data_IF_183304406891
#
_entry.id   IF_183304406891
#
_cell.length_a   1.000
_cell.length_b   1.000
_cell.length_c   1.000
_cell.angle_alpha   90.00
_cell.angle_beta   90.00
_cell.angle_gamma   90.00
#
_symmetry.space_group_name_H-M   'P 1'
#
loop_
_entity.id
_entity.type
_entity.pdbx_description
1 polymer ?
#
# COMPACT_ATOMS: atom_id res chain seq x y z
N UNK A 1 -23.25 -17.70 -20.61
CA UNK A 1 -23.02 -16.24 -20.12
C UNK A 1 -22.15 -16.43 -18.87
N UNK A 2 -21.08 -15.71 -18.87
CA UNK A 2 -19.73 -16.21 -17.64
C UNK A 2 -18.71 -15.86 -18.18
N UNK A 3 -18.21 -14.49 -18.53
CA UNK A 3 -17.09 -14.00 -18.77
C UNK A 3 -17.08 -12.28 -18.08
N UNK A 4 -16.68 -12.42 -16.91
CA UNK A 4 -17.55 -11.11 -15.91
C UNK A 4 -16.12 -11.06 -15.25
N UNK A 5 -15.23 -12.19 -15.35
CA UNK A 5 -14.05 -11.61 -13.71
C UNK A 5 -13.08 -11.63 -14.57
N UNK A 6 -12.62 -11.45 -15.69
CA UNK A 6 -11.33 -11.48 -16.28
C UNK A 6 -10.49 -9.62 -16.57
N UNK A 7 -11.55 -9.16 -16.54
CA UNK A 7 -11.02 -7.53 -16.85
C UNK A 7 -10.57 -7.24 -15.63
N UNK A 8 -11.37 -7.51 -14.75
CA UNK A 8 -10.75 -7.32 -13.33
C UNK A 8 -9.11 -7.59 -12.41
N UNK A 9 -8.93 -8.88 -12.90
CA UNK A 9 -7.78 -8.62 -12.21
C UNK A 9 -6.60 -8.73 -13.35
N UNK A 10 -6.50 -8.39 -14.98
CA UNK A 10 -5.45 -7.67 -15.42
C UNK A 10 -4.85 -6.56 -15.61
N UNK A 11 -5.35 -5.91 -14.66
CA UNK A 11 -5.39 -4.27 -13.97
C UNK A 11 -4.29 -4.53 -13.33
N UNK A 12 -5.08 -4.90 -12.19
CA UNK A 12 -4.05 -5.01 -10.96
C UNK A 12 -2.84 -5.50 -10.74
N UNK A 13 -2.04 -5.85 -11.61
CA UNK A 13 -0.73 -6.42 -12.00
C UNK A 13 0.09 -5.13 -12.42
N UNK A 14 -0.20 -4.12 -13.09
CA UNK A 14 0.78 -3.01 -13.98
C UNK A 14 1.48 -1.92 -12.93
N UNK A 15 0.62 -1.25 -12.49
CA UNK A 15 1.41 -0.79 -10.99
C UNK A 15 2.25 -0.88 -10.03
N UNK A 16 3.07 -2.36 -9.82
CA UNK A 16 2.95 -2.94 -8.98
C UNK A 16 4.58 -2.88 -9.71
N UNK A 17 5.01 -2.93 -10.74
CA UNK A 17 6.26 -2.98 -11.33
C UNK A 17 7.46 -2.38 -11.06
N UNK A 18 6.93 -0.53 -10.62
CA UNK A 18 8.05 -0.31 -9.97
C UNK A 18 8.30 -0.15 -8.69
N UNK A 19 7.59 -0.72 -7.91
CA UNK A 19 7.58 -0.82 -6.18
C UNK A 19 8.78 -1.73 -6.57
N UNK A 20 9.31 -2.70 -6.96
CA UNK A 20 9.53 -3.99 -6.84
C UNK A 20 10.89 -3.67 -7.44
N UNK A 21 10.90 -2.61 -8.72
CA UNK A 21 12.40 -2.04 -9.29
C UNK A 21 12.77 -1.11 -8.60
N UNK A 22 12.58 -0.40 -7.47
CA UNK A 22 12.68 0.50 -6.39
C UNK A 22 13.90 -0.22 -5.21
N UNK A 23 12.73 -1.68 -5.04
CA UNK A 23 13.71 -1.92 -3.78
C UNK A 23 14.96 -3.02 -4.82
N UNK A 24 15.19 -2.84 -5.95
CA UNK A 24 16.73 -3.39 -6.79
C UNK A 24 17.43 -2.59 -6.85
N UNK A 25 17.00 -1.04 -7.12
CA UNK A 25 17.34 0.06 -7.60
C UNK A 25 18.35 0.44 -6.46
N UNK A 26 17.41 0.83 -5.50
CA UNK A 26 17.99 0.92 -4.06
C UNK A 26 19.26 0.40 -3.68
N UNK A 27 19.37 -0.87 -3.52
CA UNK A 27 20.64 -1.47 -3.02
C UNK A 27 22.05 -1.51 -3.58
N UNK A 28 21.91 -0.53 -4.48
CA UNK A 28 23.23 -0.46 -5.24
C UNK A 28 24.27 0.56 -5.45
N UNK A 29 23.76 1.47 -4.37
CA UNK A 29 24.23 2.96 -4.35
C UNK A 29 25.25 3.05 -2.79
N UNK A 30 25.28 1.77 -2.13
CA UNK A 30 25.71 1.78 -0.94
C UNK A 30 27.01 1.75 -0.98
N UNK A 31 27.94 2.89 -1.67
CA UNK A 31 29.68 2.24 -1.78
C UNK A 31 30.29 3.67 -1.93
N UNK A 32 30.13 4.68 -0.97
CA UNK A 32 30.54 5.81 -1.24
C UNK A 32 31.23 6.64 -0.41
N UNK A 33 32.53 6.86 0.51
CA UNK A 33 33.39 7.68 1.48
C UNK A 33 32.34 8.66 2.58
N UNK A 34 33.24 8.65 3.30
CA UNK A 34 32.92 9.45 4.43
C UNK A 34 33.81 10.83 4.46
N UNK A 35 33.23 12.03 4.85
CA UNK A 35 34.41 13.01 5.32
C UNK A 35 33.63 13.82 6.26
N UNK A 36 34.32 14.00 7.17
CA UNK A 36 34.16 14.93 7.97
C UNK A 36 33.75 16.71 8.42
N UNK A 37 33.10 17.20 9.21
CA UNK A 37 33.69 18.41 9.64
C UNK A 37 32.73 18.60 11.24
N UNK A 38 33.78 19.10 11.99
CA UNK A 38 33.30 19.41 13.81
C UNK A 38 32.67 20.84 13.46
N UNK A 39 31.65 20.90 14.26
CA UNK A 39 31.71 22.23 15.12
C UNK A 39 30.65 22.71 16.00
N UNK A 40 30.01 23.08 16.93
CA UNK A 40 31.06 23.61 17.81
C UNK A 40 29.86 24.14 18.78
N UNK A 41 30.09 23.53 20.22
CA UNK A 41 28.45 23.78 21.61
C UNK A 41 29.28 25.57 21.92
N UNK A 42 27.99 25.69 22.11
CA UNK A 42 28.43 27.28 23.29
C UNK A 42 27.33 27.28 23.83
N UNK A 43 27.46 26.84 25.23
CA UNK A 43 26.38 27.07 26.86
C UNK A 43 26.25 28.16 26.83
N UNK A 44 25.34 29.14 27.60
CA UNK A 44 25.35 29.90 28.65
C UNK A 44 24.17 29.67 28.74
N UNK A 45 23.35 29.81 29.87
CA UNK A 45 23.62 30.17 31.76
C UNK A 45 22.46 30.90 32.03
N UNK A 46 22.27 30.12 33.47
CA UNK A 46 21.21 30.70 34.29
C UNK A 46 21.69 31.39 35.49
N UNK A 47 20.45 32.64 35.58
CA UNK A 47 20.66 33.09 36.65
C UNK A 47 18.92 33.52 37.20
N UNK A 48 19.11 32.68 38.46
CA UNK A 48 17.86 32.88 39.03
C UNK A 48 17.31 34.13 40.13
N UNK A 49 16.14 34.68 40.51
CA UNK A 49 15.86 35.73 41.74
C UNK A 49 14.90 35.40 41.68
N UNK A 50 14.31 35.14 43.39
CA UNK A 50 13.09 35.59 44.08
C UNK A 50 12.33 36.69 44.60
N UNK A 51 11.19 36.79 45.16
CA UNK A 51 10.67 37.58 46.10
C UNK A 51 9.77 38.35 46.07
N UNK A 52 8.63 37.31 46.99
CA UNK A 52 8.04 37.77 47.75
C UNK A 52 6.47 39.24 47.95
N UNK A 53 5.08 38.07 47.74
CA UNK A 53 3.88 38.95 48.82
C UNK A 53 4.02 40.66 49.08
N UNK A 54 2.38 40.85 48.66
CA UNK A 54 1.68 41.38 50.10
C UNK A 54 -0.02 41.51 49.57
N UNK A 55 -0.95 41.10 50.17
CA UNK A 55 -2.32 41.17 50.13
C UNK A 55 -2.83 41.50 51.32
N UNK A 56 -3.70 42.90 51.97
CA UNK A 56 -5.26 42.60 51.62
C UNK A 56 -5.98 43.80 51.68
N UNK A 57 -7.47 43.44 51.45
CA UNK A 57 -8.96 44.17 51.39
C UNK A 57 -9.18 44.80 50.67
N UNK A 58 -10.47 45.49 50.36
CA UNK A 58 -11.84 44.49 50.78
C UNK A 58 -12.90 45.60 49.73
N UNK A 59 -14.07 44.63 49.29
CA UNK A 59 -15.58 44.65 49.25
C UNK A 59 -15.49 46.01 47.84
N UNK A 60 -16.79 45.54 46.95
CA UNK A 60 -17.80 45.80 46.55
C UNK A 60 -18.63 45.25 45.62
N UNK A 61 -20.22 44.45 45.85
CA UNK A 61 -21.01 44.25 44.64
C UNK A 61 -20.95 43.53 43.27
N UNK A 62 -21.93 42.52 43.06
CA UNK A 62 -23.05 42.25 42.44
C UNK A 62 -22.71 42.94 40.74
N UNK A 63 -22.87 41.91 39.98
CA UNK A 63 -22.70 42.06 38.94
C UNK A 63 -23.05 40.55 38.51
N UNK A 64 -23.94 39.93 37.96
CA UNK A 64 -24.57 38.98 37.32
C UNK A 64 -24.35 39.33 35.67
N UNK A 65 -23.61 38.74 34.99
CA UNK A 65 -23.18 38.70 32.90
C UNK A 65 -22.44 37.45 32.54
N UNK A 66 -23.70 36.81 32.28
CA UNK A 66 -22.83 35.44 31.54
C UNK A 66 -22.43 35.94 29.95
N UNK A 67 -21.61 35.49 29.82
CA UNK A 67 -20.73 35.47 28.55
C UNK A 67 -18.98 34.94 28.57
N UNK A 68 -19.27 33.62 28.74
CA UNK A 68 -17.92 32.87 28.48
C UNK A 68 -18.47 31.59 27.78
N UNK A 69 -18.84 31.55 26.41
CA UNK A 69 -18.48 30.58 25.30
C UNK A 69 -18.62 30.91 23.86
N UNK A 70 -17.86 32.70 23.67
CA UNK A 70 -17.30 32.93 22.66
C UNK A 70 -15.93 32.60 21.92
N UNK A 71 -15.04 32.98 23.24
CA UNK A 71 -13.71 32.48 22.95
C UNK A 71 -13.46 31.04 22.84
N UNK A 72 -14.24 30.01 23.15
CA UNK A 72 -13.73 28.81 22.71
C UNK A 72 -13.98 28.10 21.67
N UNK A 73 -15.31 28.98 20.95
CA UNK A 73 -15.22 28.33 19.74
C UNK A 73 -14.51 29.20 18.59
N UNK A 74 -14.07 30.41 18.74
CA UNK A 74 -13.23 31.19 17.92
C UNK A 74 -12.11 30.54 17.79
N UNK A 75 -11.19 29.60 18.57
CA UNK A 75 -10.10 29.23 18.98
C UNK A 75 -10.20 27.98 18.42
N UNK A 76 -10.94 27.27 18.87
CA UNK A 76 -11.75 25.91 17.83
C UNK A 76 -11.64 25.94 16.17
N UNK A 77 -12.50 27.22 15.79
CA UNK A 77 -12.59 27.23 14.28
C UNK A 77 -11.28 27.68 14.05
N UNK A 78 -10.36 28.24 14.52
CA UNK A 78 -8.96 28.56 14.56
C UNK A 78 -8.09 27.60 13.99
N UNK A 79 -7.70 26.72 14.92
CA UNK A 79 -7.35 25.53 15.45
C UNK A 79 -7.88 24.15 14.24
N UNK A 80 -8.83 24.65 13.93
CA UNK A 80 -9.82 23.63 12.61
C UNK A 80 -9.23 24.24 11.32
N UNK A 81 -9.01 25.78 11.30
CA UNK A 81 -9.08 25.90 9.95
C UNK A 81 -6.90 26.08 9.81
N UNK A 82 -6.37 26.38 10.94
CA UNK A 82 -4.66 25.86 10.43
C UNK A 82 -4.61 24.54 10.64
N UNK A 83 -5.31 23.68 11.19
CA UNK A 83 -5.47 22.24 10.81
C UNK A 83 -5.90 21.76 9.24
N UNK A 84 -6.78 22.25 9.15
CA UNK A 84 -7.36 22.30 7.52
C UNK A 84 -6.19 22.84 6.50
N UNK A 85 -5.55 24.03 7.19
CA UNK A 85 -4.36 24.42 5.94
C UNK A 85 -3.31 24.06 6.10
N UNK A 86 -2.93 23.26 7.09
CA UNK A 86 -1.65 22.31 7.14
C UNK A 86 -1.56 20.94 6.42
N UNK A 87 -3.09 20.36 6.13
CA UNK A 87 -3.55 19.04 5.46
C UNK A 87 -3.57 19.43 4.01
N UNK A 88 -3.66 20.68 3.64
CA UNK A 88 -4.13 21.29 2.46
C UNK A 88 -2.81 21.58 1.75
N UNK A 89 -1.52 21.87 2.00
CA UNK A 89 0.27 22.49 1.78
C UNK A 89 0.05 21.60 0.36
N UNK A 90 0.42 20.11 0.85
CA UNK A 90 0.96 19.05 -0.09
C UNK A 90 0.04 18.85 -1.82
N UNK A 91 0.51 19.21 -2.77
CA UNK A 91 -0.84 18.91 -3.91
C UNK A 91 -0.42 18.05 -4.84
N UNK A 92 -1.02 17.12 -5.81
CA UNK A 92 -0.94 16.18 -6.30
C UNK A 92 -1.12 17.51 -7.94
N UNK A 93 -0.54 17.08 -9.04
CA UNK A 93 -0.75 18.29 -10.25
C UNK A 93 -0.83 17.14 -11.66
N UNK A 94 -2.18 17.14 -11.84
CA UNK A 94 -2.82 16.36 -12.81
C UNK A 94 -2.92 17.27 -14.26
N UNK A 95 -2.21 16.76 -15.29
CA UNK A 95 -2.40 17.45 -16.58
C UNK A 95 -2.99 16.30 -17.36
N UNK A 96 -4.19 16.93 -18.02
CA UNK A 96 -4.89 16.61 -18.85
C UNK A 96 -5.36 17.49 -19.84
N UNK A 97 -5.41 17.05 -21.21
CA UNK A 97 -5.55 17.61 -22.64
C UNK A 97 -4.84 19.19 -22.46
N UNK A 98 -3.47 19.41 -21.37
CA UNK A 98 -3.19 20.55 -21.85
C UNK A 98 -3.51 21.76 -20.65
N UNK A 99 -4.17 21.13 -19.59
CA UNK A 99 -4.99 21.69 -18.27
C UNK A 99 -4.15 21.04 -17.19
N UNK A 100 -3.88 22.12 -17.04
CA UNK A 100 -2.91 21.60 -15.44
C UNK A 100 -4.03 21.60 -14.18
N UNK A 101 -4.56 21.05 -13.24
CA UNK A 101 -5.54 20.80 -11.73
C UNK A 101 -4.78 20.35 -10.94
N UNK A 102 -4.74 21.33 -9.94
CA UNK A 102 -4.17 20.96 -8.53
C UNK A 102 -5.27 20.89 -7.25
N UNK A 103 -4.47 19.20 -7.12
CA UNK A 103 -5.70 18.80 -6.29
C UNK A 103 -4.60 18.73 -4.70
N UNK A 104 -5.27 18.58 -3.97
CA UNK A 104 -4.40 18.81 -2.81
C UNK A 104 -4.66 16.94 -2.50
N UNK A 105 -3.44 16.57 -1.91
CA UNK A 105 -3.04 15.05 -1.20
C UNK A 105 -4.30 14.50 -0.91
N UNK A 106 -5.34 15.03 -0.04
CA UNK A 106 -6.89 14.95 0.59
C UNK A 106 -7.81 14.48 -0.42
N UNK A 107 -7.74 15.36 -1.41
CA UNK A 107 -8.71 15.54 -2.26
C UNK A 107 -8.27 14.44 -3.80
N UNK A 108 -7.52 14.16 -3.73
CA UNK A 108 -6.72 12.96 -4.67
C UNK A 108 -6.70 11.72 -4.37
N UNK A 109 -6.79 11.39 -3.24
CA UNK A 109 -6.62 9.95 -2.02
C UNK A 109 -7.95 8.80 -2.82
N UNK A 110 -9.13 9.64 -2.37
CA UNK A 110 -10.00 8.66 -2.81
C UNK A 110 -10.55 8.50 -3.89
N UNK A 111 -9.75 8.64 -5.00
CA UNK A 111 -9.80 8.22 -6.48
C UNK A 111 -8.51 7.58 -6.73
N UNK A 112 -7.50 7.30 -6.30
CA UNK A 112 -6.31 6.22 -5.85
C UNK A 112 -7.20 5.17 -4.82
N UNK A 113 -7.70 5.40 -4.13
CA UNK A 113 -7.81 4.13 -3.07
C UNK A 113 -8.93 3.40 -3.53
N UNK A 114 -9.99 3.82 -4.21
CA UNK A 114 -11.06 3.19 -5.06
C UNK A 114 -10.86 2.14 -6.13
N UNK A 115 -9.48 2.58 -6.54
CA UNK A 115 -8.53 1.74 -7.73
C UNK A 115 -7.96 0.74 -7.08
N UNK A 116 -7.15 1.00 -5.68
CA UNK A 116 -6.72 0.08 -5.71
C UNK A 116 -7.47 -0.87 -4.07
N UNK A 117 -8.29 -0.96 -3.99
CA UNK A 117 -9.08 -1.34 -3.07
C UNK A 117 -9.83 -2.33 -3.45
N UNK A 118 -9.98 -3.77 -2.67
CA UNK A 118 -11.17 -4.50 -3.30
C UNK A 118 -12.58 -4.08 -2.59
N UNK A 119 -14.06 -4.00 -3.60
CA UNK A 119 -14.87 -3.49 -3.19
C UNK A 119 -15.44 -3.94 -2.03
N UNK A 120 -15.10 -5.08 -1.27
CA UNK A 120 -15.91 -6.02 -0.17
C UNK A 120 -15.12 -5.18 1.22
N UNK A 121 -13.74 -4.51 0.96
CA UNK A 121 -13.64 -4.01 1.95
C UNK A 121 -14.25 -2.83 3.14
N UNK A 122 -14.08 -3.17 4.02
CA UNK A 122 -14.81 -2.55 4.79
C UNK A 122 -14.34 -1.02 5.75
N UNK A 123 -14.78 -0.35 6.72
CA UNK A 123 -14.07 0.70 6.80
C UNK A 123 -12.97 1.44 7.16
N UNK A 124 -12.55 0.30 8.40
CA UNK A 124 -11.22 -0.08 8.60
C UNK A 124 -9.97 -0.16 8.01
N UNK A 125 -10.56 -1.26 7.19
CA UNK A 125 -9.15 -1.46 6.12
C UNK A 125 -9.21 -0.89 4.68
N UNK A 126 -10.43 0.56 4.38
CA UNK A 126 -10.41 1.18 3.67
C UNK A 126 -9.52 2.42 4.41
N UNK A 127 -9.37 2.78 5.72
CA UNK A 127 -8.86 3.73 6.37
C UNK A 127 -6.80 3.08 6.15
N UNK A 128 -7.02 2.07 6.59
CA UNK A 128 -5.41 1.10 6.14
C UNK A 128 -4.84 1.98 4.94
N UNK A 129 -6.02 1.88 3.75
CA UNK A 129 -5.36 1.66 2.61
C UNK A 129 -5.56 3.30 1.82
N UNK A 130 -6.20 4.34 2.75
CA UNK A 130 -6.25 5.55 2.73
C UNK A 130 -4.00 5.98 3.33
N UNK A 131 -4.43 5.66 4.83
CA UNK A 131 -2.80 5.50 5.10
C UNK A 131 -2.42 5.31 4.26
N UNK A 132 -1.61 4.42 4.04
CA UNK A 132 -0.71 3.63 2.71
C UNK A 132 -0.54 4.62 1.53
N UNK A 133 -1.85 4.79 0.92
CA UNK A 133 -1.30 5.75 -0.26
C UNK A 133 -1.17 7.03 0.32
N UNK A 134 -1.55 7.59 0.68
CA UNK A 134 -1.03 8.67 1.69
C UNK A 134 0.59 8.56 1.84
N UNK A 135 1.18 7.77 2.68
CA UNK A 135 2.04 7.79 3.11
C UNK A 135 3.14 7.75 2.17
N UNK A 136 2.94 6.73 1.24
CA UNK A 136 3.59 6.42 -0.68
C UNK A 136 3.62 7.77 -1.23
N UNK A 137 2.70 8.81 -1.26
CA UNK A 137 2.63 10.19 -1.69
C UNK A 137 3.64 10.86 -1.23
N UNK A 138 3.41 10.77 0.09
CA UNK A 138 4.23 11.50 0.86
C UNK A 138 6.04 10.90 0.79
N UNK A 139 6.25 9.46 0.98
CA UNK A 139 7.52 9.30 0.56
C UNK A 139 7.42 9.84 -1.15
N UNK A 140 6.90 9.55 -1.88
CA UNK A 140 7.44 10.38 -3.56
C UNK A 140 7.85 11.62 -3.43
N UNK A 141 7.24 12.35 -2.99
CA UNK A 141 7.08 13.52 -2.73
C UNK A 141 8.64 14.15 -2.05
N UNK A 142 9.24 13.36 -1.19
CA UNK A 142 10.28 13.66 -0.02
C UNK A 142 9.72 14.95 0.35
N UNK A 143 10.90 16.35 0.50
CA UNK A 143 10.71 17.57 1.10
C UNK A 143 9.62 17.89 0.31
N UNK A 144 9.32 18.21 -0.84
CA UNK A 144 8.22 18.90 -2.02
C UNK A 144 7.21 18.56 -1.59
N UNK A 145 6.35 19.60 -1.56
CA UNK A 145 4.76 19.94 -1.56
C UNK A 145 4.11 19.90 -2.64
N UNK A 146 4.78 19.73 -4.19
CA UNK A 146 4.10 19.12 -5.30
C UNK A 146 4.65 18.12 -5.73
N UNK A 147 4.27 17.33 -6.05
CA UNK A 147 4.48 16.15 -7.13
C UNK A 147 3.61 16.24 -8.73
N UNK A 148 4.23 15.68 -9.59
CA UNK A 148 3.01 15.41 -10.53
C UNK A 148 2.86 13.90 -10.72
N UNK A 149 1.57 13.65 -11.07
CA UNK A 149 0.93 12.61 -11.14
C UNK A 149 1.32 11.45 -11.58
N UNK A 150 2.22 11.32 -12.46
CA UNK A 150 3.00 10.68 -13.45
C UNK A 150 4.15 9.80 -12.57
N UNK A 151 4.51 10.43 -11.61
CA UNK A 151 5.62 10.41 -10.86
C UNK A 151 5.01 9.12 -10.16
N UNK A 152 3.77 9.40 -9.36
CA UNK A 152 3.45 8.13 -8.56
C UNK A 152 3.56 6.94 -8.89
N UNK A 153 3.21 6.45 -10.79
CA UNK A 153 2.99 5.35 -10.76
C UNK A 153 1.59 4.72 -10.45
N UNK A 154 0.40 5.42 -9.90
CA UNK A 154 -0.56 4.85 -9.39
C UNK A 154 -1.95 5.15 -10.23
N UNK A 155 -2.33 4.24 -10.11
CA UNK A 155 -4.02 3.71 -10.89
C UNK A 155 -4.77 5.23 -10.31
N UNK A 156 -5.80 5.98 -11.03
CA UNK A 156 -6.49 7.26 -10.48
C UNK A 156 -7.79 7.03 -11.05
N UNK A 157 -8.98 7.27 -10.31
CA UNK A 157 -10.21 7.11 -11.00
C UNK A 157 -10.46 7.94 -12.16
N UNK A 158 -9.62 9.31 -12.40
CA UNK A 158 -9.61 10.12 -13.62
C UNK A 158 -9.59 8.91 -14.67
N UNK A 159 -8.27 8.24 -15.02
CA UNK A 159 -7.92 7.36 -16.01
C UNK A 159 -9.13 5.91 -15.82
N UNK A 160 -9.57 5.30 -15.11
CA UNK A 160 -10.57 4.56 -15.37
C UNK A 160 -12.00 4.79 -15.39
N UNK A 161 -12.70 5.76 -15.14
CA UNK A 161 -13.63 6.92 -15.78
C UNK A 161 -13.42 7.15 -17.54
N UNK A 162 -12.11 7.35 -17.98
CA UNK A 162 -12.35 7.82 -19.15
C UNK A 162 -11.82 6.30 -20.19
N UNK A 163 -11.49 5.14 -19.38
CA UNK A 163 -11.43 3.94 -20.48
C UNK A 163 -12.43 3.46 -19.96
N UNK A 164 -13.47 3.00 -19.03
CA UNK A 164 -14.26 2.16 -18.69
C UNK A 164 -15.83 3.18 -19.30
N UNK A 165 -15.80 4.19 -18.92
CA UNK A 165 -17.15 5.20 -18.76
C UNK A 165 -18.03 5.06 -19.13
N UNK A 166 -17.55 4.74 -21.02
CA UNK A 166 -18.75 4.35 -22.12
C UNK A 166 -19.50 3.21 -21.80
N UNK A 167 -18.21 2.08 -20.94
CA UNK A 167 -18.82 0.98 -21.37
C UNK A 167 -19.31 0.43 -19.59
N UNK A 168 -19.15 0.49 -18.77
CA UNK A 168 -20.19 0.48 -16.95
C UNK A 168 -21.81 0.74 -17.51
N UNK A 169 -22.17 -0.14 -16.83
CA UNK A 169 -23.76 -0.24 -17.14
C UNK A 169 -24.03 0.57 -15.39
N UNK A 170 -25.37 0.99 -15.94
CA UNK A 170 -25.90 1.78 -14.52
C UNK A 170 -25.57 1.31 -13.49
N UNK A 171 -25.74 0.09 -12.87
CA UNK A 171 -25.66 -1.08 -11.86
C UNK A 171 -24.17 -0.69 -11.20
N UNK A 172 -23.26 -0.78 -11.83
CA UNK A 172 -21.78 -0.45 -12.17
C UNK A 172 -21.30 0.84 -11.68
N UNK A 173 -22.05 1.89 -12.05
CA UNK A 173 -21.61 3.45 -11.55
C UNK A 173 -22.37 3.24 -10.50
N UNK A 174 -23.15 3.00 -10.13
CA UNK A 174 -23.73 2.85 -8.45
C UNK A 174 -22.47 2.56 -7.46
N UNK A 175 -21.92 1.24 -7.93
CA UNK A 175 -21.66 0.65 -7.22
C UNK A 175 -20.30 1.41 -6.81
N UNK A 176 -19.81 1.86 -8.19
CA UNK A 176 -18.14 3.22 -8.02
C UNK A 176 -18.83 4.35 -7.16
N UNK A 177 -19.90 4.59 -7.51
CA UNK A 177 -20.25 5.68 -6.49
C UNK A 177 -20.63 5.65 -5.24
N UNK A 178 -21.06 4.60 -4.89
CA UNK A 178 -20.99 4.08 -3.14
C UNK A 178 -19.59 3.72 -2.64
N UNK A 179 -18.61 2.79 -3.69
CA UNK A 179 -17.49 2.65 -3.14
C UNK A 179 -16.59 3.66 -3.13
N UNK A 180 -16.48 4.82 -4.05
CA UNK A 180 -15.68 6.09 -3.81
C UNK A 180 -16.49 7.14 -2.53
N UNK A 181 -17.44 7.19 -2.13
CA UNK A 181 -17.91 7.80 -0.93
C UNK A 181 -16.89 7.24 0.19
N UNK A 182 -17.02 5.92 0.37
CA UNK A 182 -16.36 5.28 1.61
C UNK A 182 -14.99 5.42 1.73
N UNK A 183 -14.72 5.54 0.61
CA UNK A 183 -13.09 5.75 0.35
C UNK A 183 -12.73 7.33 0.55
N UNK A 184 -13.67 8.06 0.48
CA UNK A 184 -14.12 9.57 0.76
C UNK A 184 -13.93 9.75 2.42
N UNK A 185 -14.98 8.74 2.97
CA UNK A 185 -14.86 8.99 4.37
C UNK A 185 -13.72 8.30 4.60
N UNK A 186 -13.09 7.37 4.57
CA UNK A 186 -11.71 6.74 4.86
C UNK A 186 -11.00 7.75 5.00
N UNK A 187 -10.77 8.17 3.80
CA UNK A 187 -9.40 9.20 3.89
C UNK A 187 -9.68 10.43 4.41
N UNK A 188 -11.02 11.14 4.75
CA UNK A 188 -11.00 11.97 5.90
C UNK A 188 -11.13 11.63 7.14
N UNK A 189 -11.42 10.45 7.63
CA UNK A 189 -11.12 9.88 8.94
C UNK A 189 -9.71 9.73 9.54
N UNK A 190 -9.09 9.70 8.73
CA UNK A 190 -7.30 9.42 8.19
C UNK A 190 -6.69 10.90 7.85
N UNK A 191 -7.56 11.50 7.55
CA UNK A 191 -6.85 12.79 7.38
C UNK A 191 -5.08 13.25 7.99
N UNK A 192 -4.37 14.07 6.78
CA UNK A 192 -3.21 13.22 7.23
C UNK A 192 -2.39 13.04 8.22
N UNK A 193 -2.80 11.82 8.02
CA UNK A 193 -2.13 10.43 8.77
C UNK A 193 -1.47 9.63 8.02
N UNK A 194 -0.11 9.29 8.34
CA UNK A 194 0.73 9.04 7.52
C UNK A 194 1.95 8.13 8.72
N UNK A 195 3.01 7.02 8.09
CA UNK A 195 3.37 5.72 8.39
C UNK A 195 4.97 6.20 8.44
N UNK A 196 5.56 6.19 9.64
CA UNK A 196 7.11 6.61 9.71
C UNK A 196 7.92 5.55 10.23
N UNK A 197 9.04 5.50 9.62
CA UNK A 197 10.45 4.61 10.70
C UNK A 197 11.00 5.22 10.78
N UNK A 198 11.93 5.61 11.75
CA UNK A 198 12.99 6.15 11.90
C UNK A 198 13.07 8.02 11.22
N UNK A 199 11.57 8.51 11.60
CA UNK A 199 11.35 10.09 10.65
C UNK A 199 11.32 10.04 9.59
N UNK A 200 11.64 8.71 8.96
CA UNK A 200 11.32 8.49 7.61
C UNK A 200 10.05 8.04 6.74
N UNK A 201 8.96 9.02 5.82
CA UNK A 201 8.32 7.91 5.28
C UNK A 201 8.50 6.27 4.82
N UNK A 202 8.29 5.53 5.56
CA UNK A 202 7.65 4.01 4.64
C UNK A 202 7.41 4.23 3.25
N UNK A 203 7.80 2.80 2.95
CA UNK A 203 7.88 1.99 1.17
C UNK A 203 6.02 1.06 2.32
N UNK A 204 4.77 1.60 1.82
CA UNK A 204 3.63 1.07 3.05
C UNK A 204 3.33 -0.17 1.63
N UNK A 205 4.32 -1.25 1.51
CA UNK A 205 3.85 -2.27 0.71
C UNK A 205 2.36 -2.87 1.05
N UNK A 206 1.32 -3.66 0.31
CA UNK A 206 0.26 -3.86 0.41
C UNK A 206 -0.25 -4.90 -0.33
N UNK A 207 -0.93 -6.14 -0.43
CA UNK A 207 -1.32 -7.22 -1.46
C UNK A 207 -2.94 -7.24 -0.50
N UNK A 208 -3.37 -8.05 -1.96
CA UNK A 208 -5.08 -8.47 -1.74
C UNK A 208 -5.16 -9.71 -0.85
N UNK A 209 -4.08 -10.98 -0.81
CA UNK A 209 -4.04 -11.73 0.04
C UNK A 209 -2.83 -12.75 -0.08
N UNK A 210 -2.38 -12.92 1.05
CA UNK A 210 -0.99 -12.85 1.44
C UNK A 210 -0.97 -14.77 1.56
N UNK A 211 -0.28 -15.53 1.54
CA UNK A 211 -0.02 -17.69 1.64
C UNK A 211 -0.26 -17.81 2.54
N UNK A 212 -0.74 -16.56 3.63
CA UNK A 212 -1.17 -17.41 5.04
C UNK A 212 -0.04 -16.71 6.01
N UNK A 213 1.19 -15.78 5.51
CA UNK A 213 1.97 -15.46 5.99
C UNK A 213 2.36 -13.93 5.15
N UNK A 214 2.99 -13.12 5.50
CA UNK A 214 3.44 -11.85 4.57
C UNK A 214 4.85 -12.22 4.52
N UNK A 215 5.58 -11.79 3.60
CA UNK A 215 7.31 -12.16 3.11
C UNK A 215 7.90 -10.72 3.88
N UNK A 216 9.25 -10.96 4.50
CA UNK A 216 10.11 -10.18 5.22
C UNK A 216 10.81 -9.42 3.64
N UNK A 217 11.11 -8.02 4.31
CA UNK A 217 11.38 -7.41 3.23
C UNK A 217 12.80 -7.14 3.56
N UNK A 218 13.87 -6.79 2.27
CA UNK A 218 15.21 -6.41 2.08
C UNK A 218 15.74 -5.74 3.81
N UNK A 219 16.60 -5.24 3.78
CA UNK A 219 17.27 -4.64 4.69
C UNK A 219 17.09 -3.01 5.22
N UNK A 220 16.67 -2.71 3.73
CA UNK A 220 16.25 -1.49 4.30
C UNK A 220 14.45 -0.96 4.34
N UNK A 221 13.97 -2.26 4.61
CA UNK A 221 12.55 -2.24 4.86
C UNK A 221 12.41 -3.13 6.13
N UNK A 222 12.96 -2.60 7.17
CA UNK A 222 13.06 -3.15 8.66
C UNK A 222 11.50 -3.46 9.22
N UNK A 223 10.41 -2.67 8.95
CA UNK A 223 9.13 -2.28 9.01
C UNK A 223 8.21 -3.74 8.28
N UNK A 224 8.97 -4.40 7.13
CA UNK A 224 8.60 -5.15 6.32
C UNK A 224 8.96 -6.49 6.88
N UNK A 225 8.72 -6.79 8.12
CA UNK A 225 8.40 -8.46 8.41
C UNK A 225 7.67 -8.95 8.43
N UNK A 226 7.79 -10.07 8.31
CA UNK A 226 6.84 -11.94 7.92
C UNK A 226 5.65 -11.50 9.29
N UNK A 227 4.85 -11.55 9.12
CA UNK A 227 3.60 -11.64 10.15
C UNK A 227 2.35 -13.13 9.65
N UNK A 228 1.85 -13.61 10.76
CA UNK A 228 1.20 -14.81 10.59
C UNK A 228 -0.38 -13.68 10.02
N UNK A 229 -0.96 -14.34 8.62
CA UNK A 229 -2.16 -13.44 8.57
C UNK A 229 -3.02 -15.23 8.17
N UNK A 230 -3.40 -15.43 9.62
CA UNK A 230 -4.24 -16.87 9.43
C UNK A 230 -6.02 -16.30 8.82
N UNK A 231 -5.93 -14.82 8.85
CA UNK A 231 -7.64 -14.54 8.47
C UNK A 231 -7.58 -14.77 7.11
N UNK A 232 -6.33 -14.43 6.04
CA UNK A 232 -6.46 -14.99 4.66
C UNK A 232 -7.03 -16.60 4.75
N UNK A 233 -6.86 -17.17 5.45
CA UNK A 233 -7.71 -18.95 5.24
C UNK A 233 -8.95 -18.19 5.52
N UNK A 234 -9.44 -18.03 7.06
CA UNK A 234 -10.50 -17.43 7.23
C UNK A 234 -11.89 -16.96 6.06
N UNK A 235 -11.48 -16.06 5.75
CA UNK A 235 -12.35 -15.33 4.98
C UNK A 235 -12.58 -16.05 3.69
N UNK A 236 -11.30 -16.85 3.29
CA UNK A 236 -11.45 -18.00 1.95
C UNK A 236 -12.77 -18.82 2.24
N UNK A 237 -12.72 -19.50 3.81
CA UNK A 237 -13.87 -20.29 4.07
C UNK A 237 -15.40 -19.84 4.13
N UNK A 238 -15.73 -18.59 4.51
CA UNK A 238 -16.05 -18.31 4.36
C UNK A 238 -17.60 -18.00 3.68
N UNK A 239 -16.54 -17.11 2.53
CA UNK A 239 -17.69 -16.34 1.34
C UNK A 239 -17.35 -16.67 -0.06
N UNK A 240 -16.66 -18.40 -0.15
CA UNK A 240 -17.01 -18.70 -1.66
C UNK A 240 -16.32 -17.66 -2.43
N UNK A 241 -15.71 -17.03 -1.96
CA UNK A 241 -14.53 -15.63 -2.92
C UNK A 241 -12.93 -16.03 -3.14
N UNK A 242 -13.26 -16.36 -4.06
CA UNK A 242 -11.65 -16.07 -4.59
C UNK A 242 -10.71 -17.41 -3.84
N UNK A 243 -10.44 -18.25 -4.02
CA UNK A 243 -9.74 -19.48 -2.97
C UNK A 243 -8.37 -18.37 -2.95
N UNK A 244 -7.92 -18.66 -1.38
CA UNK A 244 -6.43 -17.99 -1.29
C UNK A 244 -5.25 -19.40 -2.31
N UNK A 245 -5.92 -20.57 -2.72
CA UNK A 245 -5.73 -21.62 -3.69
C UNK A 245 -6.31 -21.25 -4.50
N UNK A 246 -5.58 -21.30 -6.41
CA UNK A 246 -5.94 -21.26 -7.59
C UNK A 246 -4.97 -22.76 -8.05
N UNK A 247 -5.83 -22.99 -9.38
CA UNK A 247 -4.93 -24.21 -9.97
C UNK A 247 -5.13 -23.54 -11.42
N UNK A 248 -4.00 -23.84 -12.42
CA UNK A 248 -3.28 -23.17 -13.61
C UNK A 248 -2.60 -24.11 -14.54
N UNK A 249 -3.54 -24.85 -15.26
CA UNK A 249 -3.19 -25.81 -16.39
C UNK A 249 -2.37 -25.00 -18.05
N UNK A 250 -1.43 -25.16 -17.81
CA UNK A 250 -0.56 -25.05 -19.28
C UNK A 250 -0.48 -26.23 -20.03
N UNK A 251 -0.39 -25.94 -20.89
CA UNK A 251 0.51 -27.07 -22.30
C UNK A 251 1.80 -26.51 -22.22
N UNK A 252 1.86 -27.65 -22.84
CA UNK A 252 3.81 -27.03 -23.01
C UNK A 252 4.25 -26.22 -23.79
N UNK A 253 3.60 -26.04 -24.61
CA UNK A 253 3.73 -24.73 -26.13
C UNK A 253 4.08 -23.85 -25.27
N UNK A 254 2.19 -23.60 -24.36
CA UNK A 254 2.31 -21.99 -23.89
C UNK A 254 2.91 -21.47 -22.73
N UNK A 255 3.13 -23.08 -21.82
CA UNK A 255 4.15 -22.72 -21.14
C UNK A 255 5.49 -22.19 -21.47
N UNK A 256 6.04 -22.95 -22.60
CA UNK A 256 8.04 -22.41 -23.12
C UNK A 256 7.49 -21.26 -23.76
N UNK A 257 6.63 -20.70 -24.27
CA UNK A 257 6.64 -19.61 -25.22
C UNK A 257 6.33 -18.34 -24.05
N UNK A 258 5.47 -18.57 -23.03
CA UNK A 258 5.73 -17.36 -21.67
C UNK A 258 6.52 -17.57 -21.41
N UNK A 259 7.57 -18.58 -20.55
CA UNK A 259 8.87 -18.21 -20.29
C UNK A 259 9.64 -17.78 -21.32
N UNK A 260 9.55 -17.97 -22.63
CA UNK A 260 10.49 -16.95 -23.62
C UNK A 260 10.26 -15.81 -24.01
N UNK A 261 9.03 -15.27 -23.22
CA UNK A 261 8.97 -13.47 -23.01
C UNK A 261 9.83 -13.01 -21.87
N UNK A 262 10.30 -13.67 -21.49
CA UNK A 262 10.96 -13.05 -19.68
C UNK A 262 12.27 -12.70 -20.39
N UNK A 263 12.74 -11.14 -19.39
CA UNK A 263 14.48 -10.88 -19.83
C UNK A 263 15.07 -12.07 -19.97
N UNK A 264 16.33 -11.89 -20.65
CA UNK A 264 17.39 -13.02 -20.59
C UNK A 264 17.06 -14.39 -20.79
N UNK A 265 15.60 -14.59 -21.19
CA UNK A 265 14.84 -16.02 -21.78
C UNK A 265 15.85 -16.61 -22.50
N UNK A 266 15.62 -18.26 -22.10
CA UNK A 266 16.82 -19.24 -23.00
C UNK A 266 16.08 -19.82 -23.07
N UNK A 267 15.96 -20.39 -24.83
CA UNK A 267 15.42 -21.25 -26.03
C UNK A 267 15.28 -22.62 -25.05
N UNK A 268 13.88 -22.73 -24.52
CA UNK A 268 13.33 -24.33 -23.63
C UNK A 268 13.47 -25.36 -24.68
N UNK A 269 13.61 -26.58 -24.38
CA UNK A 269 12.69 -27.43 -25.28
C UNK A 269 11.47 -28.23 -24.77
N UNK A 270 10.40 -28.08 -25.56
CA UNK A 270 9.25 -28.20 -24.69
C UNK A 270 9.31 -29.78 -24.57
N UNK A 271 9.73 -30.53 -25.37
CA UNK A 271 10.05 -32.03 -24.61
C UNK A 271 10.40 -32.28 -23.28
N UNK A 272 11.66 -31.91 -22.76
CA UNK A 272 11.87 -31.56 -21.68
C UNK A 272 11.75 -30.77 -20.40
N UNK A 273 11.20 -30.29 -20.66
CA UNK A 273 10.38 -29.36 -19.75
C UNK A 273 9.65 -30.19 -18.23
N UNK A 274 9.14 -30.94 -18.56
CA UNK A 274 8.36 -31.49 -17.61
C UNK A 274 9.92 -32.49 -16.47
N UNK A 275 10.90 -32.39 -17.15
CA UNK A 275 12.28 -33.04 -16.27
C UNK A 275 13.15 -32.09 -15.83
N UNK A 276 12.94 -30.29 -16.62
CA UNK A 276 14.14 -29.23 -16.79
C UNK A 276 13.31 -28.25 -15.40
N UNK A 277 12.35 -28.20 -15.03
CA UNK A 277 11.32 -27.23 -14.07
C UNK A 277 12.19 -27.70 -12.46
N UNK A 278 12.67 -26.71 -11.27
CA UNK A 278 13.10 -27.28 -10.26
C UNK A 278 12.66 -25.61 -9.60
N UNK A 279 12.04 -25.71 -8.64
CA UNK A 279 12.44 -25.05 -7.75
C UNK A 279 13.41 -25.02 -6.64
N UNK A 280 14.02 -23.84 -6.80
CA UNK A 280 15.31 -24.18 -5.80
C UNK A 280 15.37 -23.47 -4.46
N UNK A 281 15.13 -22.04 -4.65
CA UNK A 281 14.20 -22.00 -3.11
C UNK A 281 13.35 -21.12 -2.81
N UNK A 282 12.71 -20.88 -1.48
CA UNK A 282 11.37 -20.12 -1.36
C UNK A 282 12.14 -19.24 -0.28
N UNK A 283 11.42 -18.51 0.44
CA UNK A 283 11.81 -17.45 1.65
C UNK A 283 10.38 -18.67 2.21
N UNK A 284 10.78 -17.63 3.90
CA UNK A 284 9.93 -18.51 5.07
C UNK A 284 8.25 -18.89 5.11
N UNK A 285 7.86 -17.69 3.94
CA UNK A 285 6.37 -17.37 3.72
C UNK A 285 6.00 -18.24 2.35
N UNK A 286 7.01 -19.16 2.00
CA UNK A 286 7.04 -19.95 0.92
C UNK A 286 6.60 -19.72 -0.47
N UNK A 287 7.18 -18.13 -0.64
CA UNK A 287 6.99 -17.36 -1.78
C UNK A 287 8.41 -18.10 -2.53
N UNK A 288 8.32 -18.32 -4.13
CA UNK A 288 9.33 -18.70 -4.89
C UNK A 288 10.69 -17.65 -4.68
N UNK A 289 11.71 -17.82 -4.12
CA UNK A 289 12.76 -16.83 -4.57
C UNK A 289 13.96 -17.18 -5.94
N UNK A 290 13.76 -18.39 -6.15
CA UNK A 290 14.84 -18.91 -7.49
C UNK A 290 14.21 -20.17 -7.79
N UNK A 291 14.07 -20.56 -9.23
CA UNK A 291 13.75 -21.61 -9.43
C UNK A 291 14.16 -21.50 -11.36
N UNK A 292 14.87 -23.25 -11.78
CA UNK A 292 15.33 -23.17 -13.11
C UNK A 292 14.28 -23.79 -13.71
N UNK A 293 14.30 -23.20 -15.25
CA UNK A 293 13.35 -23.55 -16.00
C UNK A 293 14.54 -23.83 -17.79
N UNK A 294 14.68 -25.34 -17.67
CA UNK A 294 15.39 -25.55 -18.68
C UNK A 294 17.22 -25.37 -18.35
N UNK A 295 17.53 -24.18 -19.10
CA UNK A 295 18.86 -23.92 -18.81
C UNK A 295 19.22 -22.02 -18.33
N UNK A 296 18.11 -21.69 -18.00
CA UNK A 296 17.39 -20.67 -17.63
C UNK A 296 17.55 -20.26 -15.56
N UNK A 297 17.62 -19.60 -15.23
CA UNK A 297 17.42 -19.28 -13.26
C UNK A 297 16.36 -18.06 -13.90
N UNK A 298 15.40 -18.09 -12.87
CA UNK A 298 14.55 -17.05 -12.89
C UNK A 298 13.92 -17.25 -11.57
N UNK A 299 13.45 -15.58 -10.80
CA UNK A 299 12.59 -15.51 -9.47
C UNK A 299 11.69 -16.00 -9.93
N UNK A 300 10.62 -16.23 -8.49
CA UNK A 300 9.27 -16.61 -8.80
C UNK A 300 8.47 -15.21 -9.05
N UNK A 301 8.68 -14.50 -8.52
CA UNK A 301 8.02 -13.02 -9.40
C UNK A 301 8.47 -12.83 -10.65
N UNK A 302 9.54 -12.93 -11.20
CA UNK A 302 9.70 -12.97 -12.89
C UNK A 302 8.49 -14.13 -13.35
N UNK A 303 8.53 -15.24 -12.91
CA UNK A 303 7.27 -16.67 -13.61
C UNK A 303 6.18 -15.94 -13.09
N UNK A 304 5.59 -15.67 -11.84
CA UNK A 304 4.44 -15.32 -11.48
C UNK A 304 3.99 -14.61 -12.55
N UNK A 305 4.89 -13.19 -13.47
CA UNK A 305 4.35 -12.24 -14.37
C UNK A 305 4.23 -13.17 -15.63
N UNK A 306 5.21 -14.01 -15.85
CA UNK A 306 5.09 -14.38 -17.54
C UNK A 306 4.12 -15.53 -17.74
N UNK A 307 3.16 -15.86 -16.41
CA UNK A 307 2.59 -17.05 -16.42
C UNK A 307 1.19 -16.54 -16.02
N UNK A 308 1.25 -15.33 -15.44
CA UNK A 308 -0.50 -14.79 -14.83
C UNK A 308 -0.59 -15.25 -13.67
N UNK A 309 -0.22 -15.43 -12.98
CA UNK A 309 -0.37 -16.34 -11.65
C UNK A 309 -0.35 -15.79 -10.99
N UNK A 310 -1.59 -15.68 -9.60
CA UNK A 310 -2.24 -14.78 -8.69
C UNK A 310 -0.67 -14.32 -7.88
N UNK A 311 0.05 -15.57 -7.60
CA UNK A 311 1.55 -14.88 -6.81
C UNK A 311 2.78 -15.95 -7.18
N UNK A 312 3.92 -15.09 -6.28
CA UNK A 312 5.19 -15.97 -6.67
C UNK A 312 5.12 -17.24 -5.37
N UNK A 313 3.96 -17.15 -4.70
CA UNK A 313 3.60 -18.68 -3.83
C UNK A 313 3.28 -19.36 -4.59
N UNK A 314 3.95 -20.37 -5.34
CA UNK A 314 3.20 -21.57 -6.34
C UNK A 314 4.06 -23.10 -6.14
N UNK A 315 3.47 -23.66 -6.47
CA UNK A 315 4.43 -25.49 -6.88
C UNK A 315 3.94 -25.98 -8.12
N UNK A 316 4.77 -26.51 -8.75
CA UNK A 316 4.60 -26.97 -10.75
C UNK A 316 4.53 -28.54 -10.17
N UNK A 317 3.50 -29.39 -10.68
CA UNK A 317 3.77 -30.46 -11.18
C UNK A 317 3.26 -30.76 -12.56
N UNK A 318 4.35 -31.47 -13.00
CA UNK A 318 4.82 -32.03 -14.58
C UNK A 318 4.70 -33.44 -14.52
N UNK A 319 3.66 -34.12 -13.82
CA UNK A 319 3.94 -35.83 -14.00
C UNK A 319 2.46 -35.78 -15.19
N UNK A 320 1.77 -34.65 -15.11
CA UNK A 320 0.14 -35.26 -16.02
C UNK A 320 0.84 -35.15 -17.15
N UNK A 321 0.44 -36.10 -18.15
CA UNK A 321 0.71 -35.97 -19.50
C UNK A 321 -0.05 -34.52 -20.43
N UNK A 322 1.37 -34.52 -21.12
CA UNK A 322 0.99 -32.93 -21.52
C UNK A 322 1.13 -31.45 -20.80
N UNK A 323 0.68 -31.60 -19.89
CA UNK A 323 0.02 -30.51 -19.03
C UNK A 323 1.57 -30.22 -17.84
N UNK A 324 1.74 -28.85 -17.68
CA UNK A 324 2.24 -28.41 -16.40
C UNK A 324 1.21 -28.01 -15.80
N UNK A 325 0.67 -28.50 -14.57
CA UNK A 325 -0.49 -27.74 -13.34
C UNK A 325 0.33 -27.13 -12.24
N UNK A 326 0.08 -25.11 -12.42
CA UNK A 326 0.41 -24.45 -11.39
C UNK A 326 -0.74 -24.47 -10.25
N UNK A 327 -0.47 -24.50 -9.15
CA UNK A 327 -1.02 -24.40 -7.86
C UNK A 327 0.14 -23.00 -7.35
N UNK A 328 -1.00 -22.72 -7.10
CA UNK A 328 -0.70 -20.85 -6.45
C UNK A 328 -1.47 -20.82 -5.43
N UNK A 329 -0.56 -19.88 -4.23
CA UNK A 329 -1.60 -19.11 -3.08
C UNK A 329 -1.47 -17.87 -2.90
N UNK A 330 -2.30 -17.52 -2.26
CA UNK A 330 -2.50 -15.99 -1.99
C UNK A 330 -2.74 -15.39 -3.79
N UNK A 331 -2.88 -14.05 -3.37
CA UNK A 331 -2.51 -13.15 -4.29
C UNK A 331 -1.75 -11.79 -4.15
N UNK A 332 -0.63 -11.05 -4.86
CA UNK A 332 0.32 -10.03 -4.99
C UNK A 332 1.54 -10.73 -4.44
N UNK A 333 2.21 -9.61 -4.01
CA UNK A 333 3.70 -10.01 -3.78
C UNK A 333 3.73 -10.33 -2.46
N UNK A 334 2.65 -10.22 -1.73
CA UNK A 334 2.94 -11.04 -0.26
C UNK A 334 3.51 -9.57 0.83
N UNK A 335 4.24 -8.47 0.53
CA UNK A 335 5.09 -8.01 1.75
C UNK A 335 4.12 -7.02 2.54
N UNK A 336 4.04 -6.49 3.62
CA UNK A 336 3.49 -5.64 4.24
C UNK A 336 1.52 -5.68 3.98
N UNK A 337 0.76 -4.78 4.03
CA UNK A 337 -0.22 -5.44 4.59
C UNK A 337 -1.00 -6.20 3.68
N UNK A 338 -1.98 -7.34 4.58
CA UNK A 338 -3.24 -8.25 3.15
C UNK A 338 -4.02 -7.08 3.81
N UNK A 339 -4.92 -7.25 2.38
CA UNK A 339 -6.40 -6.40 2.38
C UNK A 339 -7.30 -7.49 2.71
N UNK A 340 -6.93 -8.72 2.85
CA UNK A 340 -8.16 -9.42 2.79
C UNK A 340 -8.07 -9.83 4.41
N UNK A 341 -6.90 -10.05 4.82
CA UNK A 341 -6.14 -10.16 6.62
C UNK A 341 -6.62 -9.06 7.31
N UNK A 342 -6.45 -7.64 6.81
CA UNK A 342 -7.15 -6.52 7.48
C UNK A 342 -8.18 -6.50 7.78
N UNK A 343 -8.98 -6.93 6.67
CA UNK A 343 -10.91 -7.04 5.84
C UNK A 343 -10.86 -8.07 7.74
N UNK A 344 -10.66 -9.17 7.89
CA UNK A 344 -11.09 -9.92 8.74
C UNK A 344 -11.01 -9.88 10.14
N UNK A 345 -9.95 -9.03 10.56
CA UNK A 345 -9.31 -8.31 11.36
C UNK A 345 -9.86 -6.99 11.74
N UNK A 346 -10.54 -6.24 11.16
CA UNK A 346 -11.62 -5.60 11.20
C UNK A 346 -13.22 -5.72 11.75
N UNK A 347 -13.12 -6.91 11.23
CA UNK A 347 -14.36 -7.66 11.85
C UNK A 347 -14.11 -8.60 13.29
N UNK A 348 -13.16 -8.74 13.42
CA UNK A 348 -13.00 -8.73 14.65
C UNK A 348 -12.58 -7.87 15.80
N UNK A 349 -13.61 -6.77 15.10
CA UNK A 349 -13.16 -5.20 15.95
C UNK A 349 -11.55 -4.57 16.09
N UNK A 350 -10.71 -4.65 15.17
CA UNK A 350 -9.53 -4.51 15.35
C UNK A 350 -9.73 -2.91 14.54
N UNK A 351 -8.96 -2.03 15.16
CA UNK A 351 -8.61 -0.77 14.71
C UNK A 351 -7.70 -0.48 13.84
N UNK A 352 -8.29 0.55 12.46
CA UNK A 352 -7.13 0.56 11.48
C UNK A 352 -5.57 0.59 11.99
N UNK A 353 -5.20 1.75 13.41
CA UNK A 353 -4.16 1.72 13.47
C UNK A 353 -3.68 0.68 13.95
N UNK A 354 -4.50 0.12 14.89
CA UNK A 354 -3.61 -1.97 15.40
C UNK A 354 -3.37 -2.64 14.23
N UNK A 355 -4.35 -2.96 13.51
CA UNK A 355 -3.84 -3.15 11.68
C UNK A 355 -2.90 -2.72 11.03
N UNK A 356 -2.52 -1.80 10.83
CA UNK A 356 -1.53 -1.10 10.54
C UNK A 356 -0.34 -1.21 11.65
N UNK A 357 -0.05 -1.16 12.65
CA UNK A 357 1.25 -1.58 13.48
C UNK A 357 1.25 -3.01 13.84
N UNK A 358 0.34 -3.70 13.39
CA UNK A 358 0.28 -5.35 13.09
C UNK A 358 1.45 -5.80 12.03
N UNK A 359 0.96 -5.15 10.95
CA UNK A 359 1.13 -5.27 9.41
C UNK A 359 2.73 -4.37 9.15
N UNK A 360 3.08 -3.55 9.95
CA UNK A 360 4.01 -2.29 10.00
C UNK A 360 5.16 -2.53 11.20
N UNK A 361 6.26 -3.73 11.10
CA UNK A 361 7.02 -3.45 12.98
C UNK A 361 7.73 -2.06 13.03
N UNK A 362 7.15 -1.60 14.36
CA UNK A 362 7.85 -0.50 14.28
C UNK A 362 8.11 0.93 14.01
N UNK A 363 6.89 0.97 13.18
CA UNK A 363 6.42 2.32 12.28
C UNK A 363 5.62 3.13 14.24
N UNK A 364 5.64 4.70 13.36
CA UNK A 364 4.90 5.90 13.81
C UNK A 364 3.97 5.60 13.44
N UNK A 365 2.52 6.43 13.76
CA UNK A 365 1.45 6.99 13.02
C UNK A 365 1.65 8.41 13.29
N UNK A 366 1.82 9.00 12.28
CA UNK A 366 1.93 10.83 13.23
C UNK A 366 0.99 11.37 12.01
N UNK A 367 0.54 12.43 12.70
CA UNK A 367 -1.10 13.54 11.63
C UNK A 367 0.46 14.46 11.07
N UNK A 368 0.42 14.74 9.83
CA UNK A 368 0.81 16.17 9.24
C UNK A 368 0.20 16.59 8.36
#
# INVERSE_FOLDING_TARGET
>A
MRKIGVIFAALFMVSWMFSFFCMHAAGQDGTGNSHNAEQGDVETGAADLSGEQKIPGQSDKLGISGNTNRSGESALEAAQQESRNIFQSRRVILERYGVKTYLSVEDYLPGVVVCQASPELGQEALKCQAVIARTYIYRQMGEREEIQEEELDLDYLGDRTAFDGAGLTVHQKEQLAESLERCKLAAKETAGMVMKYEDRYILPLFHECSAGRTRTGEADYPYLQSVESKWDEQKNKDRHSATLESETAFNLSDFAARIGKLNDSRAVDEARLPSEIQVVKRDDAGYVLQMKIGPGTYTGDEVQYALELPSACFTIDTKSQGQIIVRTKGRGHGYGLSQNGAEAMAEEGWSFEDILKYYYKNISLVTE
#
